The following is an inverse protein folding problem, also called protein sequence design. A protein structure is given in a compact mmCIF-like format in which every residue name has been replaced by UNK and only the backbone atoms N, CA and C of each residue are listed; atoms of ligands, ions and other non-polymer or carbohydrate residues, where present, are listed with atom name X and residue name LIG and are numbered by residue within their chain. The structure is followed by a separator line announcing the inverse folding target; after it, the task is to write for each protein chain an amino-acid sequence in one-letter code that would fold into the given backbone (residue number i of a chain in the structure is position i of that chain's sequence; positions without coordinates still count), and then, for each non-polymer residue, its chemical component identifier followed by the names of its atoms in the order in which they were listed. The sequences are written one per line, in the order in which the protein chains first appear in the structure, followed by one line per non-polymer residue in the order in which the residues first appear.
data_IF_562432107586
#
_entry.id   IF_562432107586
#
_cell.length_a   1.000
_cell.length_b   1.000
_cell.length_c   1.000
_cell.angle_alpha   90.00
_cell.angle_beta   90.00
_cell.angle_gamma   90.00
#
_symmetry.space_group_name_H-M   'P 1'
#
loop_
_entity.id
_entity.type
_entity.pdbx_description
1 polymer ?
#
# COMPACT_ATOMS: atom_id res chain seq x y z
N UNK A 1 -3.26 17.89 -2.92
CA UNK A 1 -3.44 17.00 -2.00
C UNK A 1 -5.11 16.63 -1.50
N UNK A 2 -5.34 17.84 -0.78
CA UNK A 2 -6.86 17.50 -0.08
C UNK A 2 -8.26 17.72 -1.36
N UNK A 3 -7.58 17.73 -2.23
CA UNK A 3 -9.12 18.19 -3.92
C UNK A 3 -9.26 16.48 -3.88
N UNK A 4 -7.39 15.95 -4.05
CA UNK A 4 -6.99 14.55 -4.94
C UNK A 4 -7.85 13.19 -4.05
N UNK A 5 -7.72 13.65 -2.52
CA UNK A 5 -8.02 12.65 -1.79
C UNK A 5 -9.72 12.34 -1.55
N UNK A 6 -10.28 13.89 -1.47
CA UNK A 6 -11.83 13.48 -1.18
C UNK A 6 -12.48 13.66 -2.49
N UNK A 7 -12.33 14.15 -3.57
CA UNK A 7 -12.89 13.47 -4.52
C UNK A 7 -12.26 11.73 -5.62
N UNK A 8 -11.64 11.64 -5.06
CA UNK A 8 -10.97 10.16 -5.57
C UNK A 8 -12.25 9.18 -5.19
N UNK A 9 -13.14 8.75 -4.49
CA UNK A 9 -14.19 7.66 -4.75
C UNK A 9 -14.56 8.03 -5.85
N UNK A 10 -15.20 9.30 -6.14
CA UNK A 10 -15.95 10.11 -7.39
C UNK A 10 -15.62 9.79 -8.78
N UNK A 11 -14.01 9.72 -8.69
CA UNK A 11 -13.55 9.44 -9.96
C UNK A 11 -13.36 7.70 -10.14
N UNK A 12 -13.97 7.19 -9.41
CA UNK A 12 -13.62 5.56 -9.21
C UNK A 12 -12.87 5.00 -9.04
N UNK A 13 -11.75 5.78 -8.39
CA UNK A 13 -10.49 5.07 -7.81
C UNK A 13 -11.13 4.20 -6.18
N UNK A 14 -10.47 2.71 -6.28
CA UNK A 14 -11.38 2.26 -5.05
C UNK A 14 -10.26 1.82 -3.96
N UNK A 15 -8.55 2.23 -4.14
CA UNK A 15 -7.55 1.80 -3.31
C UNK A 15 -6.60 2.67 -3.86
N UNK A 16 -6.14 3.80 -2.62
CA UNK A 16 -4.78 5.13 -2.51
C UNK A 16 -3.61 4.04 -2.66
N UNK A 17 -2.35 4.26 -3.11
CA UNK A 17 -1.28 3.96 -2.61
C UNK A 17 -0.17 4.57 -2.46
N UNK A 18 0.03 5.58 -1.38
CA UNK A 18 0.69 6.89 -1.34
C UNK A 18 2.19 6.65 -0.78
N UNK A 19 2.80 7.42 -1.19
CA UNK A 19 4.78 6.99 -0.16
C UNK A 19 5.10 8.19 0.01
N UNK A 20 5.61 8.10 1.29
CA UNK A 20 6.33 9.33 1.44
C UNK A 20 7.60 8.63 2.86
N UNK A 21 8.59 10.16 2.67
CA UNK A 21 9.88 9.94 3.25
C UNK A 21 10.13 10.77 4.35
N UNK A 22 10.92 10.56 5.15
CA UNK A 22 11.13 11.62 6.21
C UNK A 22 9.83 11.39 7.11
N UNK A 23 9.53 12.65 8.11
CA UNK A 23 8.35 13.13 8.40
C UNK A 23 7.32 12.75 6.93
N UNK A 24 6.52 11.37 7.16
CA UNK A 24 6.03 10.50 6.09
C UNK A 24 4.57 10.82 6.02
N UNK A 25 3.84 12.51 6.09
CA UNK A 25 2.59 12.67 6.53
C UNK A 25 1.20 12.37 5.15
N UNK A 26 1.91 12.51 4.37
CA UNK A 26 1.17 12.41 2.95
C UNK A 26 0.02 10.43 3.34
N UNK A 27 0.62 9.41 3.68
CA UNK A 27 -0.53 8.67 3.71
C UNK A 27 -1.46 8.55 4.87
N UNK A 28 -0.98 9.27 5.70
CA UNK A 28 -1.96 9.14 7.14
C UNK A 28 -3.15 10.82 6.55
N UNK A 29 -2.53 11.39 6.13
CA UNK A 29 -2.76 12.93 5.52
C UNK A 29 -4.35 12.38 4.31
N UNK A 30 -3.83 11.54 3.62
CA UNK A 30 -5.12 11.21 2.37
C UNK A 30 -5.78 10.27 3.40
N UNK A 31 -5.64 9.55 4.11
CA UNK A 31 -6.91 8.41 4.94
C UNK A 31 -7.48 9.57 5.58
N UNK A 32 -6.93 10.65 6.13
CA UNK A 32 -7.60 11.37 7.05
C UNK A 32 -8.93 12.25 6.23
N UNK A 33 -8.89 12.25 4.41
CA UNK A 33 -9.51 13.37 3.36
C UNK A 33 -10.41 11.95 2.61
N UNK A 34 -10.60 10.96 2.78
CA UNK A 34 -11.29 10.07 1.58
C UNK A 34 -11.75 8.51 2.45
N UNK A 35 -13.04 8.26 2.42
CA UNK A 35 -13.45 6.71 2.50
C UNK A 35 -12.76 5.34 1.96
N UNK A 36 -11.62 6.16 1.40
CA UNK A 36 -10.91 5.02 0.46
C UNK A 36 -10.04 4.05 1.58
N UNK A 37 -9.69 2.40 1.08
CA UNK A 37 -8.35 2.51 2.28
C UNK A 37 -6.95 3.16 1.57
N UNK A 38 -6.29 2.95 2.27
CA UNK A 38 -4.76 3.84 2.04
C UNK A 38 -3.89 2.64 1.89
N UNK A 39 -2.68 2.36 1.38
CA UNK A 39 -1.95 1.75 1.65
C UNK A 39 -0.48 2.59 1.34
N UNK A 40 0.31 3.13 2.67
CA UNK A 40 1.17 2.84 3.17
C UNK A 40 2.69 2.35 2.65
N UNK A 41 3.32 3.32 1.73
CA UNK A 41 4.91 3.02 1.65
C UNK A 41 5.77 3.54 2.02
N UNK A 42 6.57 3.27 3.29
CA UNK A 42 7.28 4.24 3.98
C UNK A 42 9.06 4.46 2.69
N UNK A 43 9.40 4.94 2.52
CA UNK A 43 10.41 5.29 1.47
C UNK A 43 11.85 5.83 2.35
N UNK A 44 12.53 4.76 1.88
CA UNK A 44 13.68 5.43 2.57
C UNK A 44 14.55 6.99 2.51
N UNK A 45 14.12 7.34 3.54
CA UNK A 45 14.77 8.76 3.54
C UNK A 45 16.77 8.67 3.67
N UNK A 46 17.33 9.93 3.37
CA UNK A 46 18.80 10.22 3.84
C UNK A 46 19.04 9.51 4.96
N UNK A 47 18.35 9.35 6.33
CA UNK A 47 18.69 9.49 7.91
C UNK A 47 17.99 8.35 8.40
N UNK A 48 18.16 7.63 9.10
CA UNK A 48 17.46 6.46 10.15
C UNK A 48 17.09 5.11 9.03
N UNK A 49 17.74 5.19 8.12
CA UNK A 49 16.99 3.82 7.46
C UNK A 49 15.76 3.61 7.13
N UNK A 50 14.26 4.38 6.97
CA UNK A 50 13.18 4.40 6.86
C UNK A 50 12.77 4.22 7.79
N UNK A 51 12.98 3.89 8.77
CA UNK A 51 12.46 4.27 10.13
C UNK A 51 11.97 4.87 10.79
N UNK A 52 12.04 6.33 10.31
CA UNK A 52 11.15 7.96 10.34
C UNK A 52 10.33 7.69 9.66
N UNK A 53 9.87 7.35 8.73
CA UNK A 53 9.04 7.35 7.16
C UNK A 53 8.28 5.73 7.59
N UNK A 54 8.47 4.61 8.54
CA UNK A 54 8.06 4.19 9.05
C UNK A 54 7.00 4.15 9.88
N UNK A 55 7.86 4.65 10.82
CA UNK A 55 6.86 5.37 12.07
C UNK A 55 5.87 6.17 11.81
N UNK A 56 6.41 7.36 10.85
CA UNK A 56 5.70 8.58 10.60
C UNK A 56 4.10 7.74 9.67
N UNK A 57 3.96 6.70 9.25
CA UNK A 57 3.06 6.29 8.75
C UNK A 57 2.48 4.99 9.42
N UNK A 58 2.57 4.17 9.91
CA UNK A 58 2.77 3.02 11.11
C UNK A 58 1.53 3.85 11.76
N UNK A 59 2.31 4.59 12.72
CA UNK A 59 1.61 4.96 13.90
C UNK A 59 0.55 5.72 13.90
N UNK A 60 -0.67 6.06 12.70
CA UNK A 60 -1.53 6.56 12.90
C UNK A 60 -2.73 6.43 14.46
N UNK A 61 -3.43 7.42 14.70
CA UNK A 61 -3.74 7.18 15.67
C UNK A 61 -5.49 6.39 15.37
N UNK A 62 -6.50 6.09 16.51
CA UNK A 62 -7.60 5.70 16.09
C UNK A 62 -8.37 6.70 15.79
N UNK A 63 -9.12 5.99 14.59
CA UNK A 63 -10.49 6.67 13.56
C UNK A 63 -9.15 7.15 12.42
N UNK A 64 -8.45 6.56 11.97
CA UNK A 64 -7.90 7.19 10.53
C UNK A 64 -6.62 6.17 10.01
N UNK A 65 -7.25 4.59 9.75
CA UNK A 65 -6.44 3.60 9.79
C UNK A 65 -5.33 4.05 8.30
N UNK A 66 -4.33 3.46 8.50
CA UNK A 66 -3.40 3.45 6.80
C UNK A 66 -2.58 1.82 7.37
N UNK A 67 -2.79 0.82 5.68
CA UNK A 67 -2.65 0.01 5.68
C UNK A 67 -0.96 0.25 5.28
N UNK A 68 -0.11 -0.08 6.23
CA UNK A 68 1.64 0.07 6.13
C UNK A 68 1.89 -1.04 5.20
N UNK A 69 2.86 -1.01 4.44
CA UNK A 69 3.59 -2.33 4.14
C UNK A 69 5.56 -1.72 4.33
N UNK A 70 6.65 -2.90 3.71
CA UNK A 70 7.64 -2.51 3.99
C UNK A 70 8.60 -1.32 3.36
N UNK A 71 9.55 -0.86 4.14
CA UNK A 71 10.05 0.22 3.70
C UNK A 71 10.71 -0.25 2.30
N UNK A 72 10.44 0.80 1.60
CA UNK A 72 10.44 0.68 0.11
C UNK A 72 10.24 -0.35 -1.12
N UNK A 73 8.96 -1.34 -0.38
CA UNK A 73 8.44 -2.21 -0.72
C UNK A 73 7.01 -1.41 -1.34
N UNK A 74 7.13 -0.67 -2.74
CA UNK A 74 6.20 -0.39 -3.77
C UNK A 74 5.40 -1.49 -4.15
N UNK A 75 5.96 -2.47 -4.19
CA UNK A 75 5.92 -3.98 -5.04
C UNK A 75 4.27 -4.77 -4.39
N UNK A 76 4.81 -4.86 -2.36
CA UNK A 76 3.74 -5.24 -2.04
C UNK A 76 2.38 -4.55 -1.65
N UNK A 77 3.04 -3.28 -1.87
CA UNK A 77 1.87 -2.45 -1.90
C UNK A 77 0.39 -2.56 -3.21
N UNK A 78 1.26 -2.28 -4.17
CA UNK A 78 0.53 -2.88 -5.14
C UNK A 78 -0.18 -4.06 -5.45
N UNK A 79 0.53 -5.48 -4.91
CA UNK A 79 0.23 -6.43 -4.42
C UNK A 79 -1.36 -6.54 -3.77
N UNK A 80 -1.25 -5.87 -2.61
CA UNK A 80 -1.75 -5.41 -1.28
C UNK A 80 -3.21 -4.76 -2.05
N UNK A 81 -3.08 -3.87 -2.96
CA UNK A 81 -4.47 -3.49 -3.56
C UNK A 81 -5.19 -4.25 -4.48
N UNK A 82 -4.14 -5.56 -5.22
CA UNK A 82 -4.85 -6.24 -5.88
C UNK A 82 -5.81 -6.84 -5.48
N UNK A 83 -4.89 -7.62 -4.09
CA UNK A 83 -6.14 -8.57 -3.31
C UNK A 83 -6.99 -7.42 -2.47
N UNK A 84 -7.06 -6.53 -2.37
CA UNK A 84 -8.45 -5.34 -1.87
C UNK A 84 -9.86 -5.76 -3.16
N UNK A 85 -8.70 -5.16 -3.82
CA UNK A 85 -10.30 -5.04 -4.93
C UNK A 85 -10.25 -6.74 -5.09
N UNK A 86 -9.10 -7.73 -5.28
CA UNK A 86 -9.89 -9.01 -5.27
C UNK A 86 -10.89 -10.10 -4.83
N UNK A 87 -11.37 -8.96 -3.25
CA UNK A 87 -12.46 -9.32 -2.68
C UNK A 87 -13.60 -9.63 -3.39
N UNK A 88 -13.94 -8.68 -4.91
CA UNK A 88 -15.11 -8.11 -5.12
C UNK A 88 -15.21 -8.46 -6.46
N UNK A 89 -13.52 -9.30 -7.25
CA UNK A 89 -13.22 -9.62 -8.32
C UNK A 89 -12.55 -10.78 -8.46
N UNK A 90 -13.30 -11.76 -8.77
CA UNK A 90 -13.12 -13.31 -9.19
C UNK A 90 -11.75 -12.87 -10.61
N UNK A 91 -11.74 -12.46 -11.31
CA UNK A 91 -10.48 -12.39 -12.17
C UNK A 91 -9.37 -11.97 -11.53
N UNK A 92 -9.55 -10.92 -10.85
CA UNK A 92 -7.51 -10.30 -10.13
C UNK A 92 -7.84 -11.50 -9.28
N UNK A 93 -9.01 -12.09 -8.22
CA UNK A 93 -8.52 -13.19 -7.46
C UNK A 93 -7.59 -14.46 -7.68
N UNK A 94 -8.15 -14.77 -9.25
CA UNK A 94 -7.69 -15.94 -10.19
C UNK A 94 -6.25 -15.38 -10.26
N UNK A 95 -6.00 -14.65 -10.78
CA UNK A 95 -4.70 -14.07 -11.61
C UNK A 95 -3.58 -13.66 -10.26
N UNK A 96 -4.02 -13.35 -8.99
CA UNK A 96 -3.60 -13.17 -7.81
C UNK A 96 -2.84 -14.98 -7.21
N UNK A 97 -3.73 -16.11 -7.26
CA UNK A 97 -3.86 -17.14 -7.00
C UNK A 97 -2.46 -17.65 -8.36
N UNK A 98 -2.60 -16.72 -9.28
CA UNK A 98 -1.54 -17.77 -10.52
C UNK A 98 -0.67 -17.10 -10.16
N UNK A 99 -0.35 -16.18 -9.71
CA UNK A 99 1.47 -15.12 -9.25
C UNK A 99 1.43 -15.83 -7.72
N UNK A 100 0.92 -16.32 -6.77
CA UNK A 100 1.47 -17.00 -6.09
C UNK A 100 1.82 -18.69 -6.60
N UNK A 101 1.26 -19.57 -7.14
CA UNK A 101 1.88 -20.55 -7.67
C UNK A 101 3.40 -20.17 -8.29
N UNK A 102 3.24 -18.97 -9.19
CA UNK A 102 4.74 -18.51 -10.02
C UNK A 102 5.88 -18.40 -8.98
N UNK A 103 5.31 -17.97 -8.45
CA UNK A 103 6.40 -17.26 -6.89
C UNK A 103 6.79 -18.69 -6.18
N UNK A 104 6.48 -19.34 -5.80
CA UNK A 104 6.17 -20.77 -5.26
C UNK A 104 7.49 -21.79 -6.68
N UNK A 105 6.82 -21.67 -7.42
CA UNK A 105 7.72 -22.63 -8.44
C UNK A 105 9.54 -21.86 -9.12
N UNK A 106 9.05 -20.27 -9.14
CA UNK A 106 10.82 -19.89 -8.85
C UNK A 106 11.23 -19.81 -8.12
N UNK A 107 10.61 -19.98 -6.60
CA UNK A 107 11.66 -20.42 -5.70
C UNK A 107 12.63 -21.86 -5.35
N UNK A 108 11.54 -22.98 -6.04
CA UNK A 108 11.97 -24.59 -6.13
C UNK A 108 13.19 -24.20 -7.08
N UNK A 109 12.60 -23.38 -7.87
CA UNK A 109 13.55 -23.65 -9.48
C UNK A 109 14.88 -22.91 -9.01
N UNK A 110 15.08 -22.42 -8.26
CA UNK A 110 16.70 -21.67 -7.57
C UNK A 110 16.88 -22.21 -6.31
N UNK A 111 16.25 -23.13 -5.54
CA UNK A 111 17.03 -23.97 -4.77
C UNK A 111 17.71 -25.36 -5.26
N UNK A 112 17.45 -25.55 -6.82
CA UNK A 112 17.90 -26.74 -7.06
C UNK A 112 19.26 -26.50 -7.79
#
# INVERSE_FOLDING_TARGET
MFSYASSAHERGIQVIIAGAGGAAHLPGMVAAMTPLPVVGVPVRGSSLDGVDSLLSIVQMPRGVPVATVAVNNATNAGLLAVRMLGVADDNLLSRMSQYQEDQKESVLKKGD
#
